data_IF_034617623691
#
_entry.id   IF_034617623691
#
_cell.length_a   1.000
_cell.length_b   1.000
_cell.length_c   1.000
_cell.angle_alpha   90.00
_cell.angle_beta   90.00
_cell.angle_gamma   90.00
#
_symmetry.space_group_name_H-M   'P 1'
#
loop_
_entity.id
_entity.type
_entity.pdbx_description
1 polymer ?
#
# COMPACT_ATOMS: atom_id res chain seq x y z
N UNK A 1 -25.43 15.24 40.51
CA UNK A 1 -24.85 13.68 39.21
C UNK A 1 -23.51 13.87 39.43
N UNK A 2 -22.87 12.94 40.23
CA UNK A 2 -21.59 13.26 40.83
C UNK A 2 -19.90 12.88 39.41
N UNK A 3 -19.42 13.07 40.07
CA UNK A 3 -18.04 13.47 39.28
C UNK A 3 -17.51 11.80 39.36
N UNK A 4 -17.29 11.11 38.19
CA UNK A 4 -16.37 9.72 38.26
C UNK A 4 -14.96 10.49 36.92
N UNK A 5 -14.36 11.18 38.07
CA UNK A 5 -13.00 11.14 37.83
C UNK A 5 -12.28 9.82 37.26
N UNK A 6 -11.74 9.86 36.31
CA UNK A 6 -10.70 8.90 35.52
C UNK A 6 -9.82 8.81 35.98
N UNK A 7 -10.02 7.65 37.33
CA UNK A 7 -9.05 7.10 37.50
C UNK A 7 -7.82 6.53 36.71
N UNK A 8 -6.61 6.53 36.34
CA UNK A 8 -5.59 5.99 35.80
C UNK A 8 -5.10 4.55 36.20
N UNK A 9 -6.36 3.61 36.40
CA UNK A 9 -5.54 2.38 36.63
C UNK A 9 -4.18 2.15 36.46
N UNK A 10 -3.16 2.42 37.26
CA UNK A 10 -1.30 1.74 36.84
C UNK A 10 -1.14 0.23 36.81
N UNK A 11 -2.36 -0.64 37.06
CA UNK A 11 -2.19 -1.89 37.36
C UNK A 11 -2.31 -2.47 35.33
N UNK A 12 -1.26 -3.38 35.47
CA UNK A 12 -1.62 -4.31 34.04
C UNK A 12 -2.94 -4.61 33.71
N UNK A 13 -3.01 -4.79 32.55
CA UNK A 13 -4.52 -5.50 32.53
C UNK A 13 -4.69 -6.52 32.63
N UNK A 14 -5.77 -7.45 33.38
CA UNK A 14 -5.23 -8.49 33.54
C UNK A 14 -5.89 -9.38 31.96
N UNK A 15 -5.05 -10.74 32.25
CA UNK A 15 -5.74 -11.85 31.01
C UNK A 15 -7.20 -11.52 30.60
N UNK A 16 -8.50 -11.94 31.25
CA UNK A 16 -9.51 -11.52 30.91
C UNK A 16 -9.78 -10.59 30.10
N UNK A 17 -9.52 -9.31 30.48
CA UNK A 17 -9.86 -7.72 29.89
C UNK A 17 -9.02 -7.40 28.60
N UNK A 18 -7.51 -8.21 28.63
CA UNK A 18 -6.92 -8.24 27.41
C UNK A 18 -7.29 -9.35 26.24
N UNK A 19 -8.09 -10.22 26.56
CA UNK A 19 -9.15 -11.37 25.65
C UNK A 19 -10.54 -10.21 25.56
N UNK A 20 -11.23 -9.88 26.34
CA UNK A 20 -12.47 -9.03 25.98
C UNK A 20 -12.22 -8.07 25.19
N UNK A 21 -10.88 -7.17 25.27
CA UNK A 21 -10.47 -6.07 24.29
C UNK A 21 -9.88 -6.66 23.04
N UNK A 22 -9.38 -7.38 22.59
CA UNK A 22 -9.43 -8.34 21.18
C UNK A 22 -10.43 -9.02 21.25
N UNK A 23 -11.18 -9.45 21.55
CA UNK A 23 -12.45 -9.99 20.87
C UNK A 23 -13.45 -8.64 20.80
N UNK A 24 -13.79 -7.26 21.47
CA UNK A 24 -14.02 -6.51 20.86
C UNK A 24 -13.33 -5.62 19.33
N UNK A 25 -12.32 -6.00 19.35
CA UNK A 25 -11.18 -5.69 17.86
C UNK A 25 -10.55 -4.50 18.30
N UNK A 26 -10.47 -3.97 19.88
CA UNK A 26 -9.57 -3.20 20.05
C UNK A 26 -8.09 -3.66 20.24
N UNK A 27 -7.03 -4.36 18.88
CA UNK A 27 -6.20 -4.58 18.51
C UNK A 27 -5.15 -3.14 18.61
N UNK A 28 -3.80 -3.57 18.97
CA UNK A 28 -3.17 -2.25 19.30
C UNK A 28 -2.39 -1.94 17.50
N UNK A 29 -3.21 -0.94 16.79
CA UNK A 29 -2.95 -0.70 15.51
C UNK A 29 -1.75 0.58 15.60
N UNK A 30 -0.89 0.18 15.77
CA UNK A 30 0.54 1.63 15.06
C UNK A 30 0.17 1.96 13.62
N UNK A 31 -0.24 3.47 13.84
CA UNK A 31 -0.03 3.56 12.72
C UNK A 31 1.05 4.05 12.18
N UNK A 32 2.01 4.60 12.96
CA UNK A 32 3.45 5.11 12.61
C UNK A 32 4.18 3.76 11.61
N UNK A 33 3.92 2.53 12.86
CA UNK A 33 4.62 1.38 12.42
C UNK A 33 4.36 0.90 10.87
N UNK A 34 3.09 0.86 10.47
CA UNK A 34 2.75 0.79 8.85
C UNK A 34 3.01 2.09 7.97
N UNK A 35 3.35 3.38 8.29
CA UNK A 35 4.06 4.35 7.56
C UNK A 35 5.35 4.25 7.64
N UNK A 36 6.32 3.71 8.17
CA UNK A 36 7.76 3.11 8.35
C UNK A 36 8.26 1.62 7.66
N UNK A 37 7.41 0.71 7.73
CA UNK A 37 6.60 -0.40 7.10
C UNK A 37 6.92 0.08 5.41
N UNK A 38 6.02 1.00 5.14
CA UNK A 38 6.07 1.22 3.50
C UNK A 38 6.85 2.33 3.02
N UNK A 39 7.69 2.83 4.47
CA UNK A 39 8.60 3.67 3.72
C UNK A 39 10.19 3.13 3.92
N UNK A 40 10.24 2.18 4.45
CA UNK A 40 11.95 1.11 3.98
C UNK A 40 11.08 0.05 3.13
N UNK A 41 9.97 -0.56 2.71
CA UNK A 41 9.99 -1.51 1.76
C UNK A 41 9.67 -0.75 0.64
N UNK A 42 8.96 0.94 -0.06
CA UNK A 42 9.87 1.96 -0.73
C UNK A 42 11.13 1.81 -1.25
N UNK A 43 12.01 2.52 -0.41
CA UNK A 43 13.15 2.58 -0.42
C UNK A 43 14.12 0.88 -1.21
N UNK A 44 13.72 -0.10 -0.08
CA UNK A 44 14.27 -1.07 -0.86
C UNK A 44 13.78 -1.52 -2.25
N UNK A 45 12.40 -1.34 -2.71
CA UNK A 45 11.66 -1.80 -3.95
C UNK A 45 11.92 -0.64 -5.18
N UNK A 46 12.69 0.34 -4.52
CA UNK A 46 13.40 1.40 -5.76
C UNK A 46 14.62 1.21 -5.85
N UNK A 47 15.64 0.63 -4.80
CA UNK A 47 17.07 0.15 -4.82
C UNK A 47 17.04 -1.32 -5.67
N UNK A 48 16.02 -2.31 -5.80
CA UNK A 48 15.92 -3.70 -6.19
C UNK A 48 14.91 -3.64 -7.65
N UNK A 49 14.71 -2.44 -7.83
CA UNK A 49 13.46 -2.59 -8.99
C UNK A 49 14.10 -1.23 -9.91
N UNK A 50 14.60 -0.18 -8.88
CA UNK A 50 14.43 1.33 -9.84
C UNK A 50 15.08 1.29 -10.93
N UNK A 51 16.45 0.39 -10.90
CA UNK A 51 16.99 0.29 -12.72
C UNK A 51 16.00 -0.03 -13.83
N UNK A 52 15.45 -1.45 -13.54
CA UNK A 52 14.57 -1.74 -14.62
C UNK A 52 13.32 -1.27 -14.84
N UNK A 53 12.13 -0.51 -13.60
CA UNK A 53 11.87 0.41 -13.88
C UNK A 53 12.18 1.43 -14.90
N UNK A 54 12.97 2.13 -14.36
CA UNK A 54 13.95 3.79 -15.46
C UNK A 54 14.15 2.87 -16.88
N UNK A 55 15.04 2.12 -17.17
CA UNK A 55 15.11 1.30 -18.53
C UNK A 55 14.27 1.07 -18.85
N UNK A 56 12.93 0.26 -18.59
CA UNK A 56 11.68 0.02 -19.26
C UNK A 56 11.41 1.75 -19.73
N UNK A 57 11.25 2.54 -18.29
CA UNK A 57 10.28 3.73 -19.15
C UNK A 57 11.32 4.81 -20.17
N UNK A 58 12.59 4.57 -20.47
CA UNK A 58 13.52 5.35 -20.91
C UNK A 58 13.11 4.63 -22.85
N UNK A 59 13.21 3.20 -22.26
CA UNK A 59 12.57 2.80 -23.66
C UNK A 59 11.57 2.69 -24.52
N UNK A 60 10.69 3.06 -23.68
CA UNK A 60 9.41 3.32 -23.99
C UNK A 60 9.30 4.46 -24.45
N UNK A 61 9.74 5.51 -23.42
CA UNK A 61 10.06 7.30 -23.94
C UNK A 61 10.87 7.23 -25.81
N UNK A 62 11.77 6.41 -25.74
CA UNK A 62 12.70 6.61 -26.72
C UNK A 62 11.80 5.59 -28.25
N UNK A 63 11.13 4.58 -28.03
CA UNK A 63 9.95 4.27 -28.50
C UNK A 63 8.80 5.41 -29.61
N UNK A 64 8.46 6.25 -28.21
CA UNK A 64 8.00 7.20 -28.57
C UNK A 64 7.88 8.21 -29.54
N UNK A 65 9.62 8.98 -29.17
CA UNK A 65 10.43 9.61 -29.95
C UNK A 65 11.21 9.14 -30.82
N UNK A 66 11.13 7.99 -31.46
CA UNK A 66 12.09 7.03 -32.12
C UNK A 66 10.56 7.07 -33.64
N UNK A 67 9.48 8.02 -33.66
CA UNK A 67 8.74 8.00 -34.86
C UNK A 67 9.72 7.97 -36.08
N UNK A 68 9.95 7.36 -36.63
CA UNK A 68 11.28 7.70 -37.46
C UNK A 68 10.40 8.08 -39.02
N UNK A 69 9.19 7.56 -38.65
CA UNK A 69 8.16 7.80 -40.23
C UNK A 69 6.80 8.06 -40.08
N UNK A 70 6.31 9.49 -39.29
CA UNK A 70 5.37 10.38 -38.80
C UNK A 70 4.96 10.24 -40.34
N UNK A 71 4.76 10.17 -41.54
CA UNK A 71 4.36 9.86 -42.78
C UNK A 71 3.34 8.36 -42.90
N UNK A 72 4.05 7.87 -42.33
CA UNK A 72 3.42 6.35 -42.10
C UNK A 72 2.01 6.11 -41.18
N UNK A 73 2.42 6.86 -39.88
CA UNK A 73 1.44 6.96 -39.02
C UNK A 73 -0.21 7.43 -39.50
N UNK A 74 -0.93 6.21 -39.45
CA UNK A 74 -2.45 6.91 -39.76
C UNK A 74 -2.75 7.57 -37.89
N UNK A 75 -3.30 8.67 -38.39
CA UNK A 75 -3.94 9.14 -37.11
C UNK A 75 -4.82 8.55 -36.34
N UNK A 76 -5.78 7.17 -36.81
CA UNK A 76 -6.67 6.57 -35.81
C UNK A 76 -5.92 5.81 -34.97
N UNK A 77 -4.45 5.35 -35.55
CA UNK A 77 -3.40 4.59 -34.52
C UNK A 77 -2.88 4.87 -33.45
N UNK A 78 -2.63 6.40 -33.31
CA UNK A 78 -2.27 7.17 -32.31
C UNK A 78 -2.63 7.11 -31.32
N UNK A 79 -4.38 6.76 -30.99
CA UNK A 79 -4.79 6.48 -29.76
C UNK A 79 -4.73 5.26 -29.10
N UNK A 80 -4.35 4.18 -29.95
CA UNK A 80 -4.15 3.22 -29.52
C UNK A 80 -2.87 2.41 -29.64
N UNK A 81 -1.70 3.65 -30.06
CA UNK A 81 -0.55 3.63 -29.51
C UNK A 81 -0.38 3.72 -28.07
N UNK A 82 -0.50 5.11 -27.85
CA UNK A 82 -0.99 5.84 -26.73
C UNK A 82 -1.50 5.04 -25.40
N UNK A 83 -2.50 4.37 -25.41
CA UNK A 83 -2.89 3.10 -24.78
C UNK A 83 -2.31 2.06 -24.63
N UNK A 84 -1.29 1.42 -25.54
CA UNK A 84 -0.49 0.49 -25.13
C UNK A 84 0.83 1.04 -24.22
N UNK A 85 0.76 2.04 -24.84
CA UNK A 85 2.23 2.57 -23.90
C UNK A 85 1.94 3.35 -22.27
N UNK A 86 0.56 3.26 -21.86
CA UNK A 86 -0.02 3.56 -20.95
C UNK A 86 -0.17 2.15 -19.89
N UNK A 87 -0.48 1.66 -21.11
CA UNK A 87 -0.70 -0.01 -19.76
C UNK A 87 0.89 -0.53 -19.95
N UNK A 88 1.25 -0.67 -20.85
CA UNK A 88 3.41 -0.69 -20.56
C UNK A 88 3.83 -0.27 -19.56
N UNK A 89 3.53 1.42 -19.17
CA UNK A 89 3.60 1.58 -18.01
C UNK A 89 3.11 1.59 -16.89
N UNK A 90 2.03 0.73 -16.94
CA UNK A 90 1.55 0.69 -15.74
C UNK A 90 2.13 -0.62 -15.56
N UNK A 91 2.03 -1.62 -16.35
CA UNK A 91 3.04 -3.17 -16.19
C UNK A 91 4.14 -3.09 -15.31
N UNK A 92 4.63 -1.80 -16.23
CA UNK A 92 6.15 -1.76 -15.56
C UNK A 92 6.34 -1.13 -13.94
N UNK A 93 5.41 -0.44 -13.81
CA UNK A 93 5.24 0.00 -12.26
C UNK A 93 4.69 -1.26 -11.24
N UNK A 94 3.75 -2.14 -12.07
CA UNK A 94 2.99 -3.23 -10.91
C UNK A 94 3.41 -3.91 -9.99
N UNK A 95 4.90 -4.38 -10.03
CA UNK A 95 5.65 -5.02 -9.03
C UNK A 95 5.87 -4.45 -8.02
N UNK A 96 6.26 -3.12 -8.37
CA UNK A 96 6.29 -2.20 -6.93
C UNK A 96 5.19 -1.98 -6.45
N UNK A 97 4.05 -1.63 -6.54
CA UNK A 97 2.97 -1.63 -6.28
C UNK A 97 2.08 -2.79 -5.64
N UNK A 98 2.59 -4.38 -6.30
CA UNK A 98 2.32 -4.98 -5.70
C UNK A 98 3.10 -5.31 -4.35
N UNK A 99 4.18 -4.79 -4.25
CA UNK A 99 5.01 -4.82 -2.88
C UNK A 99 4.43 -4.00 -1.75
N UNK A 100 4.03 -2.85 -2.31
CA UNK A 100 3.94 -2.13 -1.22
C UNK A 100 2.54 -2.18 -0.90
N UNK A 101 1.40 -3.01 -1.49
CA UNK A 101 0.58 -3.44 -1.07
C UNK A 101 0.27 -5.01 -0.21
N UNK A 102 1.49 -5.54 -0.55
CA UNK A 102 1.51 -6.98 0.07
C UNK A 102 2.44 -6.52 1.72
N UNK A 103 2.86 -5.02 1.77
CA UNK A 103 3.52 -4.55 3.01
C UNK A 103 2.30 -3.98 3.62
N UNK A 104 1.32 -3.25 3.40
CA UNK A 104 0.53 -2.45 3.72
C UNK A 104 -0.39 -3.47 4.67
N UNK A 105 -0.79 -4.88 3.82
CA UNK A 105 -1.63 -5.51 4.07
C UNK A 105 -0.72 -6.41 5.50
N UNK A 106 0.16 -6.63 5.47
CA UNK A 106 0.98 -7.56 6.51
C UNK A 106 1.85 -6.98 7.83
N UNK A 107 1.67 -5.75 7.54
CA UNK A 107 2.48 -4.98 8.76
C UNK A 107 0.97 -5.12 9.91
N UNK A 108 -0.01 -4.67 9.08
CA UNK A 108 -1.16 -4.83 10.40
C UNK A 108 -1.22 -5.94 11.57
N UNK A 109 -1.14 -7.40 10.40
CA UNK A 109 -1.31 -8.69 10.87
C UNK A 109 0.28 -8.84 11.41
N UNK A 110 1.06 -7.84 11.74
CA UNK A 110 1.91 -8.54 12.21
C UNK A 110 2.20 -7.87 14.15
N UNK A 111 1.61 -6.73 13.96
CA UNK A 111 1.28 -6.35 15.36
C UNK A 111 -0.21 -7.05 16.16
N UNK A 112 -0.98 -6.74 15.39
CA UNK A 112 -2.28 -7.49 16.06
C UNK A 112 -3.09 -8.80 16.05
N UNK A 113 -2.36 -9.76 15.09
CA UNK A 113 -2.91 -10.39 14.75
C UNK A 113 -4.50 -10.73 14.08
N UNK A 114 -4.94 -11.57 13.04
CA UNK A 114 -5.92 -11.15 12.77
C UNK A 114 -7.07 -11.01 13.55
N UNK A 115 -7.65 -9.83 14.06
CA UNK A 115 -8.65 -9.82 15.17
C UNK A 115 -9.49 -9.07 13.97
N UNK A 116 -11.07 -9.89 13.63
CA UNK A 116 -11.67 -9.16 12.72
C UNK A 116 -13.01 -9.48 13.66
N UNK A 117 -13.19 -8.29 14.56
CA UNK A 117 -14.46 -7.68 15.26
C UNK A 117 -15.66 -7.39 14.09
N UNK A 118 -16.84 -8.37 14.36
CA UNK A 118 -17.99 -8.18 14.14
C UNK A 118 -18.66 -6.41 14.17
N UNK A 119 -18.55 -6.36 15.64
CA UNK A 119 -18.61 -5.46 16.64
C UNK A 119 -17.59 -3.63 16.12
N UNK A 120 -16.76 -3.74 15.22
CA UNK A 120 -15.66 -3.08 15.05
C UNK A 120 -16.39 -2.38 13.72
N UNK A 121 -17.13 -3.36 12.63
CA UNK A 121 -17.56 -2.86 11.61
C UNK A 121 -19.40 -2.42 11.58
N UNK A 122 -19.59 -2.59 13.14
CA UNK A 122 -20.55 -1.63 13.17
C UNK A 122 -20.42 -0.17 13.29
N UNK A 123 -21.61 0.17 11.99
CA UNK A 123 -21.79 1.92 12.51
C UNK A 123 -22.28 2.07 13.79
N UNK A 124 -22.08 3.40 14.13
CA UNK A 124 -22.40 3.58 15.69
C UNK A 124 -23.95 4.05 15.26
#
# INVERSE_FOLDING_TARGET
MSQETGQERTEQATPKKLRESREKGQVPRSKELNSMALLMASGAGFLLMGESILQGLSDTLKKGLSIQNASEINPDQIVGILGETILDCFFLLTPLFALLVVVALLTPLGLGGWSFSMKSVSFK
#
